data_IF_284322104292
#
_entry.id   IF_284322104292
#
_cell.length_a   1.000
_cell.length_b   1.000
_cell.length_c   1.000
_cell.angle_alpha   90.00
_cell.angle_beta   90.00
_cell.angle_gamma   90.00
#
_symmetry.space_group_name_H-M   'P 1'
#
loop_
_entity.id
_entity.type
_entity.pdbx_description
1 polymer ?
#
# COMPACT_ATOMS: atom_id res chain seq x y z
N UNK A 1 -0.15 -13.58 15.58
CA UNK A 1 -1.05 -13.19 15.07
C UNK A 1 -0.49 -13.06 13.56
N UNK A 2 -1.78 -12.59 12.50
CA UNK A 2 -1.66 -13.15 10.99
C UNK A 2 -0.80 -11.64 10.44
N UNK A 3 -0.15 -11.68 9.77
CA UNK A 3 0.60 -10.25 9.11
C UNK A 3 0.26 -10.30 7.56
N UNK A 4 -0.16 -9.33 7.39
CA UNK A 4 -0.43 -8.84 6.10
C UNK A 4 0.16 -7.36 5.79
N UNK A 5 0.03 -7.33 4.19
CA UNK A 5 0.36 -6.54 3.27
C UNK A 5 -0.80 -5.72 2.65
N UNK A 6 -1.25 -5.09 2.12
CA UNK A 6 -2.48 -4.64 1.38
C UNK A 6 -1.81 -4.30 0.08
N UNK A 7 -1.98 -4.48 -1.24
CA UNK A 7 -1.72 -3.57 -2.27
C UNK A 7 -2.54 -3.29 -3.37
N UNK A 8 -3.08 -2.47 -3.31
CA UNK A 8 -4.12 -1.73 -3.92
C UNK A 8 -3.68 -0.59 -4.88
N UNK A 9 -4.61 -0.43 -6.07
CA UNK A 9 -4.36 0.77 -6.99
C UNK A 9 -4.79 2.06 -6.37
N UNK A 10 -6.33 1.68 -5.60
CA UNK A 10 -6.49 3.68 -4.78
C UNK A 10 -7.13 4.41 -6.07
N UNK A 11 -7.55 3.77 -6.67
CA UNK A 11 -7.86 4.54 -8.19
C UNK A 11 -9.57 4.81 -8.36
N UNK A 12 -11.20 4.24 -8.90
CA UNK A 12 -12.00 5.24 -9.31
C UNK A 12 -13.36 4.71 -8.72
N UNK A 13 -13.14 3.45 -8.19
CA UNK A 13 -14.32 3.09 -7.15
C UNK A 13 -13.55 2.63 -5.92
N UNK A 14 -14.50 2.37 -4.59
CA UNK A 14 -14.55 2.58 -3.59
C UNK A 14 -14.20 1.10 -2.58
N UNK A 15 -13.68 0.15 -3.35
CA UNK A 15 -13.62 -1.31 -3.15
C UNK A 15 -12.11 -1.15 -2.15
N UNK A 16 -11.07 -0.87 -2.68
CA UNK A 16 -9.89 -0.39 -1.30
C UNK A 16 -10.35 0.42 -0.64
N UNK A 17 -10.94 1.48 -0.32
CA UNK A 17 -11.13 2.29 0.66
C UNK A 17 -11.81 1.08 1.62
N UNK A 18 -12.99 0.64 1.25
CA UNK A 18 -13.45 -0.37 1.98
C UNK A 18 -12.82 -1.50 2.48
N UNK A 19 -12.21 -2.37 1.66
CA UNK A 19 -10.68 -3.17 1.87
C UNK A 19 -10.48 -2.76 3.22
N UNK A 20 -9.57 -1.74 2.92
CA UNK A 20 -8.25 -0.65 3.94
C UNK A 20 -9.48 -0.34 5.53
N UNK A 21 -10.18 -0.19 5.38
CA UNK A 21 -11.15 -0.01 6.55
C UNK A 21 -11.65 -1.03 7.46
N UNK A 22 -11.65 -2.19 6.75
CA UNK A 22 -11.86 -3.43 6.75
C UNK A 22 -10.68 -3.90 7.55
N UNK A 23 -9.41 -3.82 7.11
CA UNK A 23 -8.06 -4.48 7.40
C UNK A 23 -8.06 -3.08 8.83
N UNK A 24 -8.12 -1.80 9.04
CA UNK A 24 -8.16 -1.04 10.12
C UNK A 24 -8.77 -1.80 10.72
N UNK A 25 -10.11 -1.49 10.97
CA UNK A 25 -10.86 -2.24 11.89
C UNK A 25 -10.35 -3.98 12.61
N UNK A 26 -9.91 -4.74 11.83
CA UNK A 26 -9.18 -5.91 12.16
C UNK A 26 -7.76 -5.51 13.45
N UNK A 27 -7.08 -5.00 13.10
CA UNK A 27 -5.98 -4.00 13.67
C UNK A 27 -7.02 -4.11 14.47
N UNK A 28 -7.63 -2.95 14.59
CA UNK A 28 -8.14 -2.44 16.21
C UNK A 28 -8.64 -3.43 16.75
N UNK A 29 -8.89 -4.94 16.17
CA UNK A 29 -9.43 -5.69 16.99
C UNK A 29 -8.56 -6.82 17.85
N UNK A 30 -7.41 -6.26 17.63
CA UNK A 30 -6.16 -7.15 17.88
C UNK A 30 -6.22 -9.01 16.79
N UNK A 31 -7.04 -8.47 15.93
CA UNK A 31 -6.86 -10.17 15.29
C UNK A 31 -5.55 -10.42 13.88
N UNK A 32 -4.83 -8.65 13.36
CA UNK A 32 -4.26 -8.89 12.54
C UNK A 32 -2.99 -7.93 13.12
N UNK A 33 -1.91 -8.08 12.00
CA UNK A 33 -1.25 -6.92 11.81
C UNK A 33 -1.21 -6.38 10.50
N UNK A 34 -1.24 -5.08 10.27
CA UNK A 34 -1.32 -4.79 8.67
C UNK A 34 0.00 -4.15 8.63
N UNK A 35 1.22 -4.67 8.07
CA UNK A 35 2.98 -4.21 8.01
C UNK A 35 3.27 -3.01 6.91
N UNK A 36 2.16 -2.80 6.08
CA UNK A 36 2.40 -2.12 5.12
C UNK A 36 1.27 -2.27 4.33
N UNK A 37 1.20 -0.57 3.50
CA UNK A 37 0.24 -0.75 2.18
C UNK A 37 0.96 -0.07 0.96
N UNK A 38 0.60 -1.00 -0.24
CA UNK A 38 1.35 -0.99 -1.40
C UNK A 38 0.13 -0.26 -2.10
N UNK A 39 0.73 0.94 -3.40
CA UNK A 39 -0.26 1.97 -4.18
C UNK A 39 0.23 1.29 -5.51
N UNK A 40 -0.21 0.55 -6.23
CA UNK A 40 0.24 0.04 -7.96
C UNK A 40 -0.32 1.23 -8.95
N UNK A 41 -0.65 2.52 -8.54
CA UNK A 41 -1.06 3.35 -9.21
C UNK A 41 -1.02 4.73 -8.69
N UNK A 42 -0.76 5.57 -9.57
CA UNK A 42 -0.07 6.91 -9.28
C UNK A 42 -0.46 8.37 -10.08
N UNK A 43 -0.82 9.15 -9.16
CA UNK A 43 -1.21 10.56 -9.42
C UNK A 43 -0.53 11.31 -8.10
N UNK A 44 -0.08 12.67 -8.26
CA UNK A 44 0.23 13.36 -6.91
C UNK A 44 -0.52 13.16 -6.19
N UNK A 45 -1.74 13.78 -6.33
CA UNK A 45 -2.82 13.54 -5.23
C UNK A 45 -3.22 11.78 -4.53
N UNK A 46 -3.07 11.34 -4.87
CA UNK A 46 -3.02 9.85 -4.57
C UNK A 46 -2.14 9.65 -3.17
N UNK A 47 -0.92 10.48 -3.04
CA UNK A 47 0.15 10.27 -1.67
C UNK A 47 -0.95 11.41 -0.37
N UNK A 48 -1.42 12.49 -0.55
CA UNK A 48 -1.65 12.54 0.69
C UNK A 48 -3.57 12.25 0.68
N UNK A 49 -3.80 11.63 -0.27
CA UNK A 49 -5.80 11.14 -0.25
C UNK A 49 -5.46 9.75 0.47
N UNK A 50 -4.59 9.11 0.04
CA UNK A 50 -4.45 7.73 1.04
C UNK A 50 -4.08 8.15 2.59
N UNK A 51 -2.52 8.48 2.82
CA UNK A 51 -2.31 8.92 4.10
C UNK A 51 -3.15 9.63 4.84
N UNK A 52 -4.15 10.55 4.59
CA UNK A 52 -5.43 11.47 5.38
C UNK A 52 -6.52 10.04 5.37
N UNK A 53 -6.84 8.90 4.71
CA UNK A 53 -7.56 7.87 4.91
C UNK A 53 -7.42 6.90 5.72
N UNK A 54 -5.77 6.90 5.66
CA UNK A 54 -5.00 5.91 6.36
C UNK A 54 -4.89 6.44 7.71
N UNK A 55 -4.90 7.81 8.19
CA UNK A 55 -4.76 8.64 9.64
C UNK A 55 -6.26 8.37 9.91
N UNK A 56 -7.25 8.68 9.33
CA UNK A 56 -8.87 8.43 9.37
C UNK A 56 -9.12 7.18 10.20
N UNK A 57 -8.45 6.26 9.69
CA UNK A 57 -8.46 5.22 9.79
C UNK A 57 -8.05 4.57 11.03
N UNK A 58 -6.86 4.90 11.75
CA UNK A 58 -5.91 5.06 13.13
C UNK A 58 -4.81 3.92 12.64
N UNK A 59 -4.53 4.32 11.69
CA UNK A 59 -3.30 3.48 10.41
C UNK A 59 -1.98 3.94 10.63
N UNK A 60 -2.02 5.55 11.04
CA UNK A 60 -0.62 6.18 10.97
C UNK A 60 0.47 5.88 11.43
N UNK A 61 1.19 6.04 10.48
CA UNK A 61 2.44 5.20 10.96
C UNK A 61 2.90 4.06 9.95
N UNK A 62 1.79 3.20 9.84
CA UNK A 62 1.60 1.99 8.71
C UNK A 62 2.33 2.18 7.56
N UNK A 63 3.67 1.86 7.55
CA UNK A 63 4.69 2.17 6.07
C UNK A 63 3.54 1.95 4.78
N UNK A 64 4.21 3.45 4.03
CA UNK A 64 3.26 3.16 2.58
C UNK A 64 4.38 3.33 1.39
N UNK A 65 4.17 2.50 0.67
CA UNK A 65 5.05 2.33 -0.63
C UNK A 65 4.11 2.53 -1.81
N UNK A 66 4.69 3.81 -2.81
CA UNK A 66 3.47 3.93 -3.95
C UNK A 66 4.70 3.74 -5.49
N UNK A 67 4.17 2.98 -6.54
CA UNK A 67 4.68 2.55 -7.39
C UNK A 67 4.38 3.86 -8.63
N UNK A 68 5.48 4.75 -8.50
CA UNK A 68 5.60 6.06 -9.16
C UNK A 68 5.66 6.44 -10.91
N UNK A 69 5.82 4.94 -11.23
CA UNK A 69 5.90 5.16 -12.99
C UNK A 69 4.78 4.48 -13.49
N UNK A 70 3.69 4.14 -12.32
CA UNK A 70 2.19 3.34 -12.77
C UNK A 70 1.29 4.54 -12.80
N UNK A 71 1.44 5.56 -13.85
CA UNK A 71 1.16 6.34 -14.52
C UNK A 71 0.11 6.77 -15.43
N UNK A 72 -0.37 5.43 -16.24
CA UNK A 72 -0.97 5.42 -17.59
C UNK A 72 -2.50 4.95 -17.40
N UNK A 73 -3.02 4.61 -16.50
CA UNK A 73 -4.16 4.15 -16.53
C UNK A 73 -5.07 5.38 -17.12
N UNK A 74 -6.43 4.42 -17.54
CA UNK A 74 -7.29 5.23 -17.95
C UNK A 74 -8.11 5.42 -16.63
N UNK A 75 -9.09 6.50 -16.95
CA UNK A 75 -9.88 7.05 -15.40
C UNK A 75 -9.21 8.19 -14.82
N UNK A 76 -10.16 8.95 -14.24
CA UNK A 76 -9.46 9.76 -13.21
C UNK A 76 -10.21 9.62 -12.02
N UNK A 77 -9.69 9.42 -10.77
CA UNK A 77 -10.05 9.28 -9.35
C UNK A 77 -10.57 10.43 -8.93
N UNK A 78 -11.85 11.33 -9.27
CA UNK A 78 -12.62 12.02 -9.00
C UNK A 78 -11.86 12.65 -7.26
N UNK A 79 -12.23 11.60 -6.56
CA UNK A 79 -12.30 12.13 -4.85
C UNK A 79 -11.23 12.53 -4.75
N UNK A 80 -9.90 11.81 -5.16
CA UNK A 80 -8.67 12.37 -4.61
C UNK A 80 -8.37 13.58 -4.42
N UNK A 81 -8.58 14.51 -5.87
CA UNK A 81 -8.46 15.77 -5.72
C UNK A 81 -8.55 16.88 -4.71
N UNK A 82 -10.42 16.40 -4.22
CA UNK A 82 -10.65 17.43 -3.47
C UNK A 82 -9.97 17.28 -1.96
N UNK A 83 -10.07 15.87 -1.88
CA UNK A 83 -9.07 15.28 -0.33
C UNK A 83 -7.83 15.94 -0.15
N UNK A 84 -7.20 15.99 -1.39
CA UNK A 84 -6.02 16.50 -1.40
C UNK A 84 -5.72 17.85 -0.79
N UNK A 85 -6.55 18.35 -1.82
CA UNK A 85 -6.44 19.83 -1.55
C UNK A 85 -6.72 20.33 -0.22
N UNK A 86 -7.97 20.15 0.06
CA UNK A 86 -8.43 19.77 1.61
C UNK A 86 -7.07 19.57 2.70
N UNK A 87 -6.47 18.45 2.64
CA UNK A 87 -5.78 18.10 3.39
C UNK A 87 -4.10 19.14 3.33
N UNK A 88 -3.91 19.48 2.24
CA UNK A 88 -2.58 20.65 1.73
C UNK A 88 -1.70 19.67 1.98
N UNK A 89 -0.56 20.29 2.49
CA UNK A 89 1.07 20.13 2.81
C UNK A 89 1.05 19.18 4.43
N UNK A 90 -0.47 18.86 5.14
CA UNK A 90 -0.14 18.18 6.01
C UNK A 90 0.72 16.66 6.13
N UNK A 91 0.69 16.10 5.08
CA UNK A 91 1.61 14.43 4.97
C UNK A 91 2.81 14.87 4.11
N UNK A 92 3.12 15.84 3.75
CA UNK A 92 4.52 16.20 2.80
C UNK A 92 5.75 15.62 3.54
N UNK A 93 6.15 15.46 4.90
CA UNK A 93 7.07 14.86 5.86
C UNK A 93 6.77 13.62 6.09
N UNK A 94 5.86 12.77 5.49
CA UNK A 94 5.19 11.49 5.74
C UNK A 94 6.17 10.80 4.48
N UNK A 95 7.21 9.68 4.98
CA UNK A 95 8.00 8.93 4.08
C UNK A 95 7.28 7.87 3.36
N UNK A 96 7.42 8.17 1.93
CA UNK A 96 6.78 7.14 1.10
C UNK A 96 7.65 6.10 0.43
N UNK A 97 7.98 4.67 0.06
CA UNK A 97 9.07 4.22 0.11
C UNK A 97 8.31 3.40 -0.88
N UNK A 98 9.58 3.01 -1.92
CA UNK A 98 9.21 2.06 -3.51
C UNK A 98 8.93 0.51 -2.59
N UNK A 99 7.83 0.24 -3.31
CA UNK A 99 7.22 -0.77 -3.50
C UNK A 99 8.16 -2.39 -3.03
N UNK A 100 8.35 -2.76 -4.00
CA UNK A 100 9.26 -3.77 -3.75
C UNK A 100 10.21 -4.01 -2.58
N UNK A 101 11.31 -2.96 -2.44
CA UNK A 101 12.14 -2.50 -1.29
C UNK A 101 11.65 -3.00 -0.15
N UNK A 102 10.25 -2.12 -0.04
CA UNK A 102 9.50 -2.31 1.17
C UNK A 102 9.02 -3.30 1.47
N UNK A 103 8.22 -4.09 0.61
CA UNK A 103 7.60 -5.48 1.31
C UNK A 103 8.45 -6.47 1.08
N UNK A 104 10.03 -6.55 0.48
CA UNK A 104 10.83 -7.25 0.90
C UNK A 104 11.40 -6.98 2.36
N UNK A 105 11.65 -5.75 2.78
CA UNK A 105 11.87 -5.61 4.02
C UNK A 105 10.99 -5.92 4.90
N UNK A 106 9.45 -5.39 4.97
CA UNK A 106 8.53 -6.21 5.95
C UNK A 106 8.32 -7.68 6.41
N UNK A 107 8.62 -8.14 4.77
CA UNK A 107 8.52 -9.76 4.61
C UNK A 107 9.58 -10.64 5.55
N UNK A 108 10.90 -9.86 5.53
CA UNK A 108 12.12 -10.00 6.07
C UNK A 108 12.38 -9.76 7.70
N UNK A 109 11.69 -8.65 8.13
CA UNK A 109 11.15 -8.63 9.67
C UNK A 109 10.31 -8.83 10.19
N UNK A 110 9.29 -9.47 9.42
CA UNK A 110 7.99 -10.00 10.51
C UNK A 110 8.41 -11.25 11.11
N UNK A 111 7.92 -11.46 11.96
CA UNK A 111 7.84 -12.43 12.85
C UNK A 111 7.07 -13.04 12.02
N UNK A 112 6.56 -14.33 11.36
CA UNK A 112 6.34 -14.91 10.82
C UNK A 112 6.05 -15.17 9.08
N UNK A 113 5.07 -15.78 8.56
CA UNK A 113 4.51 -15.80 7.19
C UNK A 113 3.43 -14.36 7.17
N UNK A 114 4.08 -13.86 6.04
CA UNK A 114 3.45 -12.55 5.56
C UNK A 114 2.05 -12.76 4.63
N UNK A 115 1.20 -12.15 4.56
CA UNK A 115 -0.11 -12.27 3.85
C UNK A 115 -0.19 -11.35 2.66
N UNK A 116 -0.36 -11.50 1.73
CA UNK A 116 -0.43 -10.35 0.53
C UNK A 116 -1.69 -10.20 0.20
N UNK A 117 -2.84 -9.38 0.59
CA UNK A 117 -3.97 -8.89 0.07
C UNK A 117 -3.68 -8.27 -1.41
N UNK A 118 -3.87 -8.57 -2.41
CA UNK A 118 -3.69 -8.12 -3.80
C UNK A 118 -5.07 -7.93 -4.23
N UNK A 119 -5.94 -6.14 -4.75
CA UNK A 119 -6.98 -5.85 -4.85
C UNK A 119 -6.43 -4.81 -5.99
N UNK A 120 -5.72 -4.44 -6.16
CA UNK A 120 -5.45 -3.54 -7.54
C UNK A 120 -4.45 -4.15 -8.74
N UNK A 121 -3.51 -3.76 -9.28
CA UNK A 121 -2.59 -4.01 -10.40
C UNK A 121 -1.57 -4.78 -9.65
N UNK A 122 -1.18 -6.07 -10.22
CA UNK A 122 -0.26 -6.93 -9.82
C UNK A 122 1.57 -7.16 -10.32
N UNK A 123 1.75 -5.84 -10.72
CA UNK A 123 3.20 -5.92 -11.13
C UNK A 123 4.03 -5.48 -10.20
N UNK A 124 3.61 -4.83 -9.30
CA UNK A 124 4.78 -4.61 -7.63
C UNK A 124 5.17 -6.19 -7.25
N UNK A 125 3.98 -7.10 -6.98
CA UNK A 125 3.74 -8.25 -6.70
C UNK A 125 4.49 -9.44 -7.57
N UNK A 126 4.29 -9.32 -8.52
CA UNK A 126 5.23 -9.80 -10.27
C UNK A 126 6.79 -9.59 -9.70
N UNK A 127 6.96 -8.03 -9.98
CA UNK A 127 8.46 -7.93 -9.59
C UNK A 127 9.25 -8.50 -8.37
N UNK A 128 8.27 -8.35 -6.90
CA UNK A 128 8.43 -9.39 -5.97
C UNK A 128 9.48 -10.67 -6.11
N UNK A 129 7.86 -11.20 -6.33
CA UNK A 129 8.13 -12.86 -6.54
C UNK A 129 9.46 -13.12 -8.13
N UNK A 130 9.75 -12.19 -9.00
CA UNK A 130 10.58 -12.09 -10.04
C UNK A 130 12.06 -12.51 -9.25
N UNK A 131 12.78 -11.48 -8.37
CA UNK A 131 13.51 -10.82 -7.70
C UNK A 131 13.88 -12.09 -6.87
N UNK A 132 12.50 -12.98 -6.14
CA UNK A 132 12.89 -14.18 -5.06
C UNK A 132 13.52 -15.17 -6.15
N UNK A 133 13.08 -14.99 -7.09
CA UNK A 133 13.23 -16.36 -7.94
C UNK A 133 14.68 -16.09 -8.14
N UNK A 134 15.33 -15.17 -8.75
CA UNK A 134 16.80 -14.57 -9.02
C UNK A 134 17.56 -15.43 -8.26
N UNK A 135 17.23 -14.72 -6.55
CA UNK A 135 17.93 -15.25 -5.49
C UNK A 135 17.91 -16.51 -5.22
N UNK A 136 17.02 -17.81 -5.26
CA UNK A 136 16.78 -18.70 -5.88
C UNK A 136 17.87 -19.12 -5.94
N UNK A 137 18.20 -18.81 -7.23
CA UNK A 137 19.36 -19.05 -8.62
C UNK A 137 20.31 -19.41 -7.98
N UNK A 138 20.74 -18.40 -7.33
CA UNK A 138 22.20 -18.22 -7.06
C UNK A 138 22.56 -18.81 -5.74
N UNK A 139 21.73 -19.97 -5.22
CA UNK A 139 22.04 -20.65 -4.40
C UNK A 139 22.15 -21.86 -4.26
N UNK A 140 22.34 -22.27 -5.71
CA UNK A 140 21.95 -23.50 -6.41
C UNK A 140 23.87 -24.26 -6.84
#
# INVERSE_FOLDING_TARGET
>A
MRNFILSTDWWTDCDDAVALRMLAAAVKRGEINLLGVVVNAYLPETIPCILAFMDDCGLAGTPLAIDRDATDFKGKPKYQYPIAEMVGDKYASVPVEEPVPMMRRLITEADGPVEIIEIGFPQCLAALVEIGRASCRERV
#
